data_IF_095767227221
#
_entry.id   IF_095767227221
#
_cell.length_a   1.000
_cell.length_b   1.000
_cell.length_c   1.000
_cell.angle_alpha   90.00
_cell.angle_beta   90.00
_cell.angle_gamma   90.00
#
_symmetry.space_group_name_H-M   'P 1'
#
loop_
_entity.id
_entity.type
_entity.pdbx_description
1 polymer ?
#
# COMPACT_ATOMS: atom_id res chain seq x y z
N UNK A 1 37.24 -21.86 -40.13
CA UNK A 1 36.35 -21.90 -38.96
C UNK A 1 36.68 -20.16 -38.11
N UNK A 2 36.59 -19.24 -38.27
CA UNK A 2 37.34 -17.61 -38.08
C UNK A 2 35.81 -16.68 -38.08
N UNK A 3 35.62 -16.52 -39.49
CA UNK A 3 34.64 -15.62 -40.21
C UNK A 3 33.59 -15.55 -39.25
N UNK A 4 32.69 -16.93 -39.01
CA UNK A 4 31.50 -16.99 -38.58
C UNK A 4 31.05 -16.50 -37.21
N UNK A 5 32.11 -16.32 -36.14
CA UNK A 5 31.62 -15.87 -34.81
C UNK A 5 32.38 -14.55 -34.68
N UNK A 6 32.85 -13.53 -35.58
CA UNK A 6 32.53 -12.36 -35.64
C UNK A 6 32.16 -11.33 -36.47
N UNK A 7 30.97 -12.20 -37.33
CA UNK A 7 29.65 -11.89 -37.67
C UNK A 7 28.76 -11.82 -36.70
N UNK A 8 28.57 -12.43 -35.61
CA UNK A 8 27.36 -12.48 -34.95
C UNK A 8 27.88 -12.13 -33.91
N UNK A 9 28.82 -11.20 -33.43
CA UNK A 9 29.45 -10.55 -32.36
C UNK A 9 29.15 -9.00 -32.77
N UNK A 10 29.18 -8.74 -34.04
CA UNK A 10 28.82 -7.52 -35.10
C UNK A 10 27.35 -7.22 -34.77
N UNK A 11 26.24 -7.90 -35.30
CA UNK A 11 25.00 -7.43 -35.20
C UNK A 11 24.04 -7.71 -33.45
N UNK A 12 24.90 -8.34 -32.89
CA UNK A 12 24.57 -8.29 -31.82
C UNK A 12 24.89 -7.07 -31.14
N UNK A 13 25.91 -6.80 -31.35
CA UNK A 13 26.18 -5.18 -30.99
C UNK A 13 25.45 -3.72 -31.37
N UNK A 14 25.06 -3.93 -32.81
CA UNK A 14 24.02 -3.21 -33.37
C UNK A 14 23.02 -2.50 -32.84
N UNK A 15 22.08 -3.91 -32.06
CA UNK A 15 20.97 -4.19 -31.57
C UNK A 15 20.97 -3.11 -29.97
N UNK A 16 21.95 -3.36 -29.56
CA UNK A 16 22.50 -2.50 -28.22
C UNK A 16 22.48 -0.72 -28.09
N UNK A 17 23.28 -0.42 -29.26
CA UNK A 17 23.29 1.20 -28.98
C UNK A 17 22.58 1.30 -30.12
N UNK A 18 21.58 1.21 -30.82
CA UNK A 18 20.80 2.21 -31.09
C UNK A 18 20.17 3.05 -30.79
N UNK A 19 20.34 3.95 -31.08
CA UNK A 19 19.51 5.20 -30.23
C UNK A 19 18.06 5.39 -30.02
N UNK A 20 17.66 4.54 -31.19
CA UNK A 20 15.98 4.43 -31.68
C UNK A 20 15.32 3.70 -30.49
N UNK A 21 16.00 2.59 -30.36
CA UNK A 21 15.66 1.44 -28.85
C UNK A 21 15.79 1.91 -27.56
N UNK A 22 17.05 2.97 -27.43
CA UNK A 22 17.51 3.37 -26.28
C UNK A 22 16.38 4.64 -26.08
N UNK A 23 15.81 5.46 -26.80
CA UNK A 23 14.86 6.10 -26.92
C UNK A 23 13.36 5.82 -26.90
N UNK A 24 12.95 4.86 -27.09
CA UNK A 24 12.01 3.75 -26.75
C UNK A 24 11.76 2.98 -25.57
N UNK A 25 12.88 2.59 -25.13
CA UNK A 25 13.20 2.25 -22.89
C UNK A 25 12.93 3.35 -22.56
N UNK A 26 13.16 4.06 -22.95
CA UNK A 26 13.82 5.78 -21.73
C UNK A 26 11.97 6.15 -22.03
N UNK A 27 11.31 6.58 -23.34
CA UNK A 27 10.36 6.67 -23.15
C UNK A 27 8.70 5.80 -22.68
N UNK A 28 9.09 4.04 -22.37
CA UNK A 28 8.41 3.73 -21.86
C UNK A 28 8.65 3.15 -20.30
N UNK A 29 9.86 3.80 -19.74
CA UNK A 29 10.26 3.85 -18.32
C UNK A 29 9.68 5.00 -18.09
N UNK A 30 9.92 6.29 -18.91
CA UNK A 30 9.00 7.44 -18.19
C UNK A 30 7.42 7.22 -18.07
N UNK A 31 6.91 6.79 -19.14
CA UNK A 31 5.29 6.34 -18.65
C UNK A 31 4.93 5.29 -17.67
N UNK A 32 5.95 4.37 -17.56
CA UNK A 32 5.35 3.41 -16.33
C UNK A 32 5.93 4.48 -15.59
N UNK A 33 6.32 5.53 -15.26
CA UNK A 33 7.01 6.28 -13.97
C UNK A 33 5.46 6.97 -13.78
N UNK A 34 4.07 7.23 -13.77
CA UNK A 34 3.08 8.26 -13.60
C UNK A 34 2.84 6.98 -11.94
N UNK A 35 3.67 7.82 -11.05
CA UNK A 35 3.56 8.04 -9.91
C UNK A 35 2.48 8.18 -9.35
N UNK A 36 0.96 8.03 -9.11
CA UNK A 36 -0.13 8.45 -8.77
C UNK A 36 0.20 9.38 -7.83
N UNK A 37 0.23 10.56 -6.96
CA UNK A 37 0.30 11.19 -6.33
C UNK A 37 -0.32 10.75 -4.94
N UNK A 38 -0.30 9.61 -4.23
CA UNK A 38 -1.06 9.69 -3.28
C UNK A 38 -1.46 11.20 -2.33
N UNK A 39 -2.71 11.91 -3.24
CA UNK A 39 -2.70 13.15 -2.60
C UNK A 39 -2.73 12.74 -1.54
N UNK A 40 -2.23 13.38 -0.35
CA UNK A 40 -2.14 14.36 1.10
C UNK A 40 -3.70 14.83 1.31
N UNK A 41 -4.40 14.50 1.73
CA UNK A 41 -5.91 15.23 1.32
C UNK A 41 -5.78 15.92 2.99
N UNK A 42 -5.54 17.15 2.56
CA UNK A 42 -4.83 18.56 3.36
C UNK A 42 -6.71 19.04 3.90
N UNK A 43 -7.02 19.09 4.64
CA UNK A 43 -8.27 20.03 5.21
C UNK A 43 -7.97 21.04 4.29
N UNK A 44 -9.42 20.91 3.07
CA UNK A 44 -9.63 22.83 2.33
C UNK A 44 -10.77 23.07 3.00
N UNK A 45 -11.27 23.95 3.77
CA UNK A 45 -12.53 24.43 4.49
C UNK A 45 -13.30 24.57 3.39
N UNK A 46 -13.06 24.72 2.08
CA UNK A 46 -13.99 24.96 0.93
C UNK A 46 -14.81 23.47 0.46
N UNK A 47 -14.20 22.22 1.38
CA UNK A 47 -14.33 21.26 0.68
C UNK A 47 -16.00 20.76 0.43
N UNK A 48 -17.55 21.60 0.62
CA UNK A 48 -18.50 21.44 0.46
C UNK A 48 -19.02 23.07 -0.41
N UNK A 49 -18.25 23.73 -1.16
CA UNK A 49 -18.54 24.94 -1.69
C UNK A 49 -19.45 24.85 -2.69
N UNK A 50 -19.99 23.59 -2.94
CA UNK A 50 -21.50 23.68 -3.78
C UNK A 50 -22.12 22.01 -3.66
N UNK A 51 -23.86 22.61 -3.79
CA UNK A 51 -24.16 20.74 -3.37
C UNK A 51 -24.16 19.67 -4.60
N UNK A 52 -23.39 20.04 -5.79
CA UNK A 52 -22.33 18.91 -6.54
C UNK A 52 -21.90 18.57 -5.91
N UNK A 53 -20.59 19.11 -5.11
CA UNK A 53 -19.79 18.21 -4.71
C UNK A 53 -20.14 17.65 -3.89
N UNK A 54 -20.46 18.15 -2.58
CA UNK A 54 -21.32 17.43 -1.75
C UNK A 54 -21.89 16.25 -1.82
N UNK A 55 -22.73 15.92 -3.13
CA UNK A 55 -23.71 14.95 -3.07
C UNK A 55 -22.38 14.03 -3.91
N UNK A 56 -21.60 14.03 -4.81
CA UNK A 56 -20.14 13.40 -5.45
C UNK A 56 -19.43 12.63 -4.20
N UNK A 57 -19.14 13.38 -2.90
CA UNK A 57 -18.47 12.98 -1.57
C UNK A 57 -19.34 12.49 -0.78
N UNK A 58 -20.17 12.51 -0.47
CA UNK A 58 -21.25 11.77 -0.07
C UNK A 58 -22.03 10.37 -0.80
N UNK A 59 -21.98 10.09 -1.72
CA UNK A 59 -21.64 8.55 -2.65
C UNK A 59 -20.56 7.63 -2.06
N UNK A 60 -19.01 8.59 -2.25
CA UNK A 60 -18.58 8.03 -2.11
C UNK A 60 -17.46 8.76 -0.99
N UNK A 61 -17.87 8.33 0.69
CA UNK A 61 -16.81 9.33 1.45
C UNK A 61 -15.62 9.05 1.86
N UNK A 62 -14.76 9.87 2.09
CA UNK A 62 -13.50 10.28 2.09
C UNK A 62 -13.07 9.01 3.53
N UNK A 63 -11.91 8.66 3.70
CA UNK A 63 -11.46 7.60 5.07
C UNK A 63 -12.08 8.00 6.65
N UNK A 64 -12.17 9.38 6.17
CA UNK A 64 -11.92 9.96 7.48
C UNK A 64 -13.73 10.36 8.21
N UNK A 65 -14.11 9.55 7.26
CA UNK A 65 -16.08 9.38 7.56
C UNK A 65 -16.29 7.88 7.73
N UNK A 66 -15.18 6.77 7.70
CA UNK A 66 -15.27 5.48 8.38
C UNK A 66 -15.65 5.62 9.44
N UNK A 67 -16.48 4.40 9.35
CA UNK A 67 -17.06 3.93 11.14
C UNK A 67 -15.39 3.44 11.56
N UNK A 68 -15.10 3.53 12.87
CA UNK A 68 -13.88 3.02 14.13
C UNK A 68 -14.44 2.34 15.10
N UNK A 69 -14.36 1.07 14.54
CA UNK A 69 -15.00 -0.24 16.03
C UNK A 69 -13.51 -0.12 17.24
N UNK A 70 -13.93 -0.13 18.24
CA UNK A 70 -12.89 -1.25 18.97
C UNK A 70 -13.04 -2.64 18.51
N UNK A 71 -11.50 -3.01 18.33
CA UNK A 71 -11.31 -4.31 18.22
C UNK A 71 -11.10 -5.00 19.54
N UNK A 72 -11.96 -5.56 19.83
CA UNK A 72 -11.61 -6.60 21.03
C UNK A 72 -11.07 -7.56 20.92
N UNK A 73 -9.39 -7.61 21.87
CA UNK A 73 -8.90 -8.91 21.77
C UNK A 73 -9.29 -9.89 22.57
N UNK A 74 -9.28 -10.72 22.83
CA UNK A 74 -10.20 -11.96 23.75
C UNK A 74 -9.43 -13.42 24.01
N UNK A 75 -8.59 -13.42 22.84
CA UNK A 75 -7.74 -14.58 22.66
C UNK A 75 -6.75 -14.84 22.24
N UNK A 76 -6.25 -15.84 22.06
CA UNK A 76 -4.74 -15.87 21.01
C UNK A 76 -4.61 -14.83 19.69
N UNK A 77 -3.71 -14.15 19.90
CA UNK A 77 -2.98 -13.36 18.34
C UNK A 77 -2.11 -13.43 17.81
N UNK A 78 -2.71 -14.18 16.77
CA UNK A 78 -1.85 -14.92 15.60
C UNK A 78 -1.98 -13.50 14.50
N UNK A 79 -0.64 -13.47 13.80
CA UNK A 79 -1.14 -12.31 12.20
C UNK A 79 -1.91 -13.37 11.47
N UNK A 80 -2.30 -14.26 11.08
CA UNK A 80 -3.09 -14.75 10.15
C UNK A 80 -4.09 -13.93 10.63
N UNK A 81 -4.75 -14.29 11.82
CA UNK A 81 -6.44 -14.12 12.09
C UNK A 81 -6.44 -12.54 11.77
N UNK A 82 -5.23 -11.54 12.43
CA UNK A 82 -5.04 -10.02 11.93
C UNK A 82 -5.33 -9.79 10.95
N UNK A 83 -4.59 -10.31 9.81
CA UNK A 83 -4.39 -10.34 8.56
C UNK A 83 -5.51 -10.13 7.82
N UNK A 84 -6.59 -11.85 8.56
CA UNK A 84 -7.51 -11.80 8.11
C UNK A 84 -8.96 -10.88 8.10
N UNK A 85 -8.57 -10.57 9.80
CA UNK A 85 -9.62 -9.72 10.49
C UNK A 85 -9.68 -7.82 9.55
N UNK A 86 -8.31 -7.93 8.59
CA UNK A 86 -8.36 -6.60 8.47
C UNK A 86 -8.99 -6.60 7.09
N UNK A 87 -9.08 -7.69 6.35
CA UNK A 87 -9.43 -7.55 5.19
C UNK A 87 -10.57 -7.59 5.18
N UNK A 88 -11.22 -8.53 6.20
CA UNK A 88 -12.30 -8.79 6.21
C UNK A 88 -13.39 -6.41 6.48
N UNK A 89 -12.65 -5.98 7.65
CA UNK A 89 -12.85 -4.69 7.95
C UNK A 89 -12.49 -3.76 6.68
N UNK A 90 -11.88 -4.35 6.15
CA UNK A 90 -11.96 -3.36 4.93
C UNK A 90 -13.11 -3.80 3.57
N UNK A 91 -13.17 -4.86 3.83
CA UNK A 91 -14.51 -5.45 2.37
C UNK A 91 -15.75 -4.39 3.30
N UNK A 92 -16.05 -4.30 4.59
CA UNK A 92 -16.98 -3.65 5.40
C UNK A 92 -16.90 -2.47 5.43
N UNK A 93 -15.66 -1.43 4.08
CA UNK A 93 -16.12 -0.38 4.42
C UNK A 93 -15.07 0.43 5.39
N UNK A 94 -14.47 -0.56 7.03
CA UNK A 94 -13.95 -0.07 7.79
C UNK A 94 -12.67 0.16 7.36
N UNK A 95 -12.21 2.09 7.43
CA UNK A 95 -11.15 2.06 7.11
C UNK A 95 -10.00 1.99 8.68
N UNK A 96 -10.09 2.01 9.79
CA UNK A 96 -9.76 2.43 11.01
C UNK A 96 -10.76 1.57 12.16
N UNK A 97 -9.51 1.13 13.31
CA UNK A 97 -9.63 0.20 14.52
C UNK A 97 -8.89 1.05 15.44
N UNK A 98 -9.72 0.63 16.48
CA UNK A 98 -9.17 0.84 17.90
C UNK A 98 -8.59 -0.37 18.83
N UNK A 99 -7.53 -0.86 18.67
CA UNK A 99 -7.47 -2.21 18.97
C UNK A 99 -7.60 -2.25 20.38
N UNK A 100 -8.34 -3.05 21.32
CA UNK A 100 -8.68 -3.36 22.86
C UNK A 100 -8.67 -4.11 23.60
N UNK A 101 -7.42 -4.79 24.15
CA UNK A 101 -6.95 -6.10 24.59
C UNK A 101 -7.66 -5.84 26.00
N UNK A 102 -8.60 -7.09 26.20
CA UNK A 102 -8.91 -7.32 27.15
C UNK A 102 -8.12 -8.05 28.62
N UNK A 103 -7.81 -7.53 29.64
CA UNK A 103 -7.21 -8.34 30.49
C UNK A 103 -7.25 -9.71 31.03
N UNK A 104 -6.35 -10.56 30.72
CA UNK A 104 -6.48 -11.94 30.07
C UNK A 104 -5.68 -12.53 29.17
N UNK A 105 -5.19 -11.36 28.27
CA UNK A 105 -5.00 -11.78 26.84
C UNK A 105 -3.61 -12.66 27.45
N UNK A 106 -3.86 -13.72 26.79
CA UNK A 106 -2.12 -14.53 26.67
C UNK A 106 -1.26 -13.71 25.56
N UNK A 107 -1.98 -13.21 24.76
CA UNK A 107 -0.63 -13.07 24.52
C UNK A 107 0.28 -11.65 24.63
N UNK A 108 1.10 -11.92 24.70
CA UNK A 108 2.06 -11.10 25.85
C UNK A 108 2.49 -9.68 25.19
N UNK A 109 2.25 -8.56 25.91
CA UNK A 109 2.41 -6.98 25.88
C UNK A 109 3.78 -6.63 25.54
N UNK A 110 4.56 -6.33 24.29
CA UNK A 110 5.60 -5.99 24.17
C UNK A 110 6.56 -7.32 24.50
N UNK A 111 6.62 -8.22 23.78
CA UNK A 111 7.57 -9.75 24.11
C UNK A 111 8.96 -9.24 23.04
N UNK A 112 9.58 -9.70 24.07
CA UNK A 112 11.19 -9.53 23.48
C UNK A 112 11.74 -10.24 22.34
N UNK A 113 10.59 -11.38 22.21
CA UNK A 113 11.18 -12.75 21.17
C UNK A 113 10.51 -12.74 19.68
N UNK A 114 9.61 -11.62 19.84
CA UNK A 114 9.02 -10.91 18.36
C UNK A 114 7.89 -11.93 18.79
N UNK A 115 7.42 -12.40 19.15
CA UNK A 115 5.96 -12.69 19.12
C UNK A 115 5.17 -11.81 19.63
N UNK A 116 4.90 -10.04 19.72
CA UNK A 116 4.91 -9.37 19.85
C UNK A 116 3.53 -8.73 18.90
N UNK A 117 2.79 -8.51 19.07
CA UNK A 117 1.79 -8.36 18.25
C UNK A 117 1.56 -6.46 17.52
N UNK A 118 2.47 -6.11 18.64
CA UNK A 118 2.51 -4.93 18.09
C UNK A 118 3.68 -5.21 16.69
N UNK A 119 4.48 -5.31 17.04
CA UNK A 119 5.35 -5.60 15.52
C UNK A 119 4.87 -6.28 14.44
N UNK A 120 4.00 -6.71 14.33
CA UNK A 120 3.16 -7.39 13.43
C UNK A 120 2.66 -6.25 12.08
N UNK A 121 3.37 -6.23 11.47
CA UNK A 121 3.88 -5.23 10.04
C UNK A 121 2.35 -5.11 9.36
N UNK A 122 0.97 -6.02 9.71
CA UNK A 122 -0.24 -5.01 9.50
C UNK A 122 -0.69 -4.51 10.11
N UNK A 123 -0.18 -4.05 11.56
CA UNK A 123 -0.91 -3.22 12.29
C UNK A 123 0.20 -1.92 12.60
N UNK A 124 1.72 -2.15 12.40
CA UNK A 124 2.50 -0.97 12.26
C UNK A 124 1.69 0.17 11.60
N UNK A 125 2.07 1.54 11.80
CA UNK A 125 2.03 2.16 10.99
C UNK A 125 3.20 2.56 9.88
N UNK A 126 3.04 2.55 8.55
CA UNK A 126 3.83 2.74 7.84
C UNK A 126 4.17 4.49 8.10
N UNK A 127 5.69 4.28 7.79
CA UNK A 127 6.10 5.65 7.95
C UNK A 127 6.38 5.99 9.20
N UNK A 128 7.04 5.81 10.31
CA UNK A 128 7.32 6.73 11.36
C UNK A 128 8.68 6.05 11.75
N UNK A 129 9.84 6.96 11.47
CA UNK A 129 11.14 6.93 11.46
C UNK A 129 11.43 7.46 9.94
#
# INVERSE_FOLDING_TARGET
MKKEKSIRLSLTNRLAFNPVFIALFILFAFAACQQKSRDKIAWDPAMANSLDALQKDFEHPGVDFSTTPFWVWNDEVSKEQVDMQLRDFKSHGISMVIIHPRPGLITEYLSRDGSNWYAMPSIRPKNWI
#
